data_IF_547844198831
#
_entry.id   IF_547844198831
#
_cell.length_a   1.000
_cell.length_b   1.000
_cell.length_c   1.000
_cell.angle_alpha   90.00
_cell.angle_beta   90.00
_cell.angle_gamma   90.00
#
_symmetry.space_group_name_H-M   'P 1'
#
loop_
_entity.id
_entity.type
_entity.pdbx_description
1 polymer ?
#
# COMPACT_ATOMS: atom_id res chain seq x y z
N UNK A 1 -8.35 4.52 -8.89
CA UNK A 1 -8.98 5.15 -7.97
C UNK A 1 -7.98 6.74 -7.43
N UNK A 2 -8.97 7.17 -7.29
CA UNK A 2 -8.52 8.48 -6.52
C UNK A 2 -8.60 8.64 -4.75
N UNK A 3 -7.73 9.42 -4.11
CA UNK A 3 -8.11 10.01 -2.70
C UNK A 3 -7.49 11.43 -2.95
N UNK A 4 -8.07 12.20 -2.13
CA UNK A 4 -8.26 13.29 -1.57
C UNK A 4 -7.63 13.57 -0.84
N UNK A 5 -6.14 14.20 -0.58
CA UNK A 5 -5.67 14.53 0.97
C UNK A 5 -5.62 16.16 0.99
N UNK A 6 -5.98 16.66 2.53
CA UNK A 6 -6.43 17.85 2.81
C UNK A 6 -5.36 18.24 4.05
N UNK A 7 -4.86 19.71 4.34
CA UNK A 7 -4.76 19.91 5.56
C UNK A 7 -3.01 19.54 5.75
N UNK A 8 -2.29 18.51 5.01
CA UNK A 8 -1.20 18.28 5.07
C UNK A 8 -0.58 18.30 3.87
N UNK A 9 0.77 18.62 3.72
CA UNK A 9 2.10 18.26 2.89
C UNK A 9 2.91 17.23 2.97
N UNK A 10 2.92 16.77 1.72
CA UNK A 10 3.17 15.48 1.57
C UNK A 10 5.37 15.18 2.21
N UNK A 11 5.23 14.14 2.28
CA UNK A 11 7.07 13.60 2.66
C UNK A 11 7.55 14.09 1.45
N UNK A 12 8.67 14.13 2.13
CA UNK A 12 10.08 14.45 1.04
C UNK A 12 10.49 13.01 0.00
N UNK A 13 10.13 11.79 0.88
CA UNK A 13 10.01 10.65 -0.44
C UNK A 13 8.75 10.39 -0.80
N UNK A 14 8.12 11.31 -1.54
CA UNK A 14 7.05 11.83 -2.14
C UNK A 14 7.69 12.93 -3.77
N UNK A 15 8.29 13.32 -3.25
CA UNK A 15 8.88 14.50 -3.86
C UNK A 15 10.28 13.83 -4.18
N UNK A 16 11.05 13.29 -4.04
CA UNK A 16 12.16 13.55 -3.74
C UNK A 16 12.60 11.51 -4.09
N UNK A 17 13.44 11.52 -5.16
CA UNK A 17 13.76 10.33 -5.73
C UNK A 17 14.91 9.44 -4.21
N UNK A 18 14.84 8.30 -4.15
CA UNK A 18 15.82 7.58 -3.12
C UNK A 18 17.00 6.87 -4.14
N UNK A 19 18.03 6.23 -3.23
CA UNK A 19 19.33 5.80 -4.10
C UNK A 19 18.78 5.02 -4.88
N UNK A 20 17.80 4.45 -5.39
CA UNK A 20 16.83 3.51 -6.22
C UNK A 20 16.69 4.17 -7.20
N UNK A 21 16.31 5.37 -7.17
CA UNK A 21 14.95 5.99 -8.17
C UNK A 21 13.69 6.07 -7.75
N UNK A 22 13.69 5.58 -6.85
CA UNK A 22 12.08 5.29 -6.63
C UNK A 22 12.20 6.44 -5.46
N UNK A 23 10.39 6.77 -5.81
CA UNK A 23 9.55 7.91 -4.72
C UNK A 23 8.23 7.28 -4.28
N UNK A 24 7.85 7.33 -3.00
CA UNK A 24 6.87 6.78 -2.75
C UNK A 24 6.86 6.42 -0.92
N UNK A 25 5.51 5.81 -0.59
CA UNK A 25 5.59 5.34 1.08
C UNK A 25 5.04 4.27 1.01
N UNK A 26 4.96 3.66 2.34
CA UNK A 26 4.28 2.53 2.78
C UNK A 26 2.53 3.27 3.78
N UNK A 27 1.50 2.86 2.68
CA UNK A 27 0.45 3.19 3.96
C UNK A 27 0.20 2.27 5.21
N UNK A 28 0.74 2.96 6.07
CA UNK A 28 0.02 2.14 7.51
C UNK A 28 -1.35 1.60 7.76
N UNK A 29 -2.15 2.58 7.41
CA UNK A 29 -3.49 2.13 7.92
C UNK A 29 -3.87 1.87 6.80
N UNK A 30 -5.75 1.41 6.77
CA UNK A 30 -6.49 0.88 5.93
C UNK A 30 -6.77 2.33 5.09
N UNK A 31 -6.10 2.47 3.70
CA UNK A 31 -6.18 2.97 2.80
C UNK A 31 -7.40 3.29 1.68
N UNK A 32 -8.34 4.24 1.94
CA UNK A 32 -9.60 4.59 1.63
C UNK A 32 -9.59 5.25 -0.32
N UNK A 33 -10.43 5.05 -1.05
CA UNK A 33 -10.13 5.36 -2.21
C UNK A 33 -11.13 5.87 -2.76
N UNK A 34 -11.64 6.32 -4.02
CA UNK A 34 -13.04 6.49 -4.57
C UNK A 34 -13.01 5.97 -6.07
N UNK A 35 -13.52 5.70 -7.37
CA UNK A 35 -13.93 5.03 -8.60
C UNK A 35 -14.27 7.11 -8.91
N UNK A 36 -14.56 7.71 -8.07
CA UNK A 36 -15.42 9.14 -8.40
C UNK A 36 -14.22 10.27 -8.36
N UNK A 37 -13.73 10.88 -9.33
CA UNK A 37 -12.36 11.87 -9.35
C UNK A 37 -13.11 13.17 -8.22
N UNK A 38 -14.51 13.36 -8.36
CA UNK A 38 -15.13 14.76 -7.71
C UNK A 38 -15.55 14.41 -6.46
N UNK A 39 -15.26 12.99 -5.92
CA UNK A 39 -16.12 12.48 -4.61
C UNK A 39 -14.34 13.17 -4.07
N UNK A 40 -13.37 12.50 -4.30
CA UNK A 40 -12.06 12.28 -4.25
C UNK A 40 -11.50 13.68 -3.61
N UNK A 41 -11.83 14.96 -4.98
CA UNK A 41 -11.56 16.09 -4.73
C UNK A 41 -11.98 17.16 -3.08
N UNK A 42 -13.23 16.74 -2.87
CA UNK A 42 -14.40 17.38 -1.76
C UNK A 42 -13.04 16.88 -0.47
N UNK A 43 -12.35 15.79 -0.40
CA UNK A 43 -11.14 15.63 0.59
C UNK A 43 -10.25 16.16 0.25
N UNK A 44 -9.60 16.18 -1.03
CA UNK A 44 -8.37 17.44 -0.74
C UNK A 44 -8.86 18.92 -0.57
N UNK A 45 -8.80 19.39 0.70
CA UNK A 45 -9.21 20.79 0.95
C UNK A 45 -8.42 21.02 2.09
N UNK A 46 -8.07 22.42 2.58
CA UNK A 46 -7.81 23.25 4.02
C UNK A 46 -6.54 23.75 3.59
N UNK A 47 -5.98 24.59 4.45
CA UNK A 47 -5.15 25.72 4.23
C UNK A 47 -3.83 25.17 3.36
N UNK A 48 -3.68 23.81 3.38
CA UNK A 48 -2.09 23.71 2.82
C UNK A 48 -2.67 23.30 1.84
N UNK A 49 -1.42 23.05 0.47
CA UNK A 49 -1.86 22.87 -1.27
C UNK A 49 -2.39 21.31 -1.53
N UNK A 50 -3.58 21.56 -1.43
CA UNK A 50 -5.11 20.24 -1.96
C UNK A 50 -3.86 19.71 -2.87
N UNK A 51 -3.94 18.21 -2.40
CA UNK A 51 -3.25 16.90 -2.91
C UNK A 51 -4.59 16.23 -3.05
N UNK A 52 -4.53 15.25 -4.70
CA UNK A 52 -5.11 14.53 -5.59
C UNK A 52 -4.02 13.19 -5.95
N UNK A 53 -4.63 12.01 -5.40
CA UNK A 53 -3.69 10.82 -5.42
C UNK A 53 -4.05 10.48 -6.87
N UNK A 54 -3.90 10.29 -7.83
CA UNK A 54 -4.34 9.48 -8.95
C UNK A 54 -3.48 8.30 -9.07
N UNK A 55 -4.39 7.22 -8.52
CA UNK A 55 -3.76 5.88 -8.21
C UNK A 55 -3.89 4.74 -9.42
N UNK A 56 -3.20 4.21 -10.45
CA UNK A 56 -3.35 3.31 -11.18
C UNK A 56 -4.04 1.83 -11.18
N UNK A 57 -4.80 1.64 -11.37
CA UNK A 57 -5.34 0.30 -10.70
C UNK A 57 -4.46 -1.13 -11.86
N UNK A 58 -3.73 -1.73 -10.92
CA UNK A 58 -3.74 -2.81 -12.35
C UNK A 58 -4.72 -4.09 -12.07
N UNK A 59 -4.65 -5.17 -12.23
CA UNK A 59 -5.29 -6.64 -12.02
C UNK A 59 -4.94 -6.97 -11.39
N UNK A 60 -3.68 -7.16 -10.63
CA UNK A 60 -3.48 -7.86 -9.27
C UNK A 60 -3.16 -6.62 -7.96
N UNK A 61 -3.14 -5.43 -7.91
CA UNK A 61 -2.92 -4.63 -7.14
C UNK A 61 -4.27 -4.00 -6.84
N UNK A 62 -5.31 -4.81 -6.74
CA UNK A 62 -6.75 -4.41 -7.00
C UNK A 62 -7.14 -3.58 -5.72
N UNK A 63 -7.34 -2.67 -5.09
CA UNK A 63 -8.31 -2.77 -3.28
C UNK A 63 -9.83 -3.24 -3.90
N UNK A 64 -10.54 -3.69 -2.17
CA UNK A 64 -11.50 -4.08 -2.59
C UNK A 64 -12.71 -3.28 -2.66
N UNK A 65 -14.05 -3.51 -3.08
CA UNK A 65 -14.89 -2.52 -3.17
C UNK A 65 -15.86 -2.75 -1.58
N UNK A 66 -15.58 -1.76 -1.10
CA UNK A 66 -16.93 -1.99 0.28
C UNK A 66 -18.20 -1.56 0.25
N UNK A 67 -18.51 -1.29 -0.76
CA UNK A 67 -19.85 -0.37 -1.10
C UNK A 67 -21.30 -0.94 -0.21
N UNK A 68 -21.32 -2.77 -0.31
CA UNK A 68 -22.36 -3.46 0.47
C UNK A 68 -22.02 -2.94 1.79
N UNK A 69 -21.02 -2.42 2.34
CA UNK A 69 -20.93 -2.17 3.88
C UNK A 69 -20.29 -0.82 4.16
N UNK A 70 -20.25 0.18 3.44
CA UNK A 70 -20.43 1.15 3.33
C UNK A 70 -21.56 1.69 4.06
N UNK A 71 -20.94 3.31 5.14
CA UNK A 71 -22.00 3.83 5.41
C UNK A 71 -22.43 5.31 4.32
N UNK A 72 -21.59 5.35 3.10
CA UNK A 72 -21.46 6.02 2.35
C UNK A 72 -21.43 4.91 1.22
N UNK A 73 -22.03 4.19 0.52
CA UNK A 73 -22.27 3.21 -0.70
C UNK A 73 -22.15 4.38 -2.00
N UNK A 74 -22.62 5.57 -1.90
CA UNK A 74 -22.64 6.42 -3.48
C UNK A 74 -21.07 6.97 -3.41
N UNK A 75 -20.23 7.02 -2.30
CA UNK A 75 -19.13 7.44 -2.69
C UNK A 75 -18.15 6.12 -3.40
N UNK A 76 -19.04 5.05 -3.87
CA UNK A 76 -17.94 4.14 -4.82
C UNK A 76 -16.46 4.18 -4.63
N UNK A 77 -16.46 3.40 -2.55
CA UNK A 77 -15.33 3.09 -1.93
C UNK A 77 -14.71 1.86 -2.18
N UNK A 78 -13.28 2.24 -2.90
CA UNK A 78 -12.43 1.30 -3.07
C UNK A 78 -11.61 1.15 -1.79
N UNK A 79 -11.65 0.61 -0.71
CA UNK A 79 -10.32 0.01 0.52
C UNK A 79 -9.04 -1.07 0.22
N UNK A 80 -7.76 -0.49 0.21
CA UNK A 80 -6.95 -1.28 0.05
C UNK A 80 -6.15 -1.45 1.76
N UNK A 81 -5.45 -3.08 2.13
CA UNK A 81 -4.99 -3.40 3.74
C UNK A 81 -4.07 -2.70 4.06
N UNK A 82 -3.47 -2.15 5.11
CA UNK A 82 -2.45 -1.70 5.93
C UNK A 82 -1.37 -2.55 4.80
N UNK A 83 -0.37 -1.74 5.20
CA UNK A 83 0.98 -2.16 4.95
C UNK A 83 1.07 -1.92 2.91
N UNK A 84 -0.05 -1.13 2.67
CA UNK A 84 -0.01 -0.89 0.88
C UNK A 84 1.04 0.11 0.78
N UNK A 85 2.18 -0.95 -0.06
CA UNK A 85 2.93 0.44 -0.95
C UNK A 85 2.24 1.63 -2.01
N UNK A 86 2.52 2.55 -1.81
CA UNK A 86 2.38 3.70 -3.28
C UNK A 86 3.83 4.38 -3.47
N UNK A 87 3.65 4.06 -5.16
CA UNK A 87 4.80 4.42 -5.74
C UNK A 87 4.10 5.47 -6.65
N UNK A 88 5.04 6.59 -6.69
CA UNK A 88 5.07 7.86 -7.51
C UNK A 88 5.43 7.34 -8.66
N UNK A 89 4.73 7.50 -9.94
CA UNK A 89 5.43 7.24 -11.43
C UNK A 89 4.89 8.23 -11.87
N UNK A 90 6.16 9.19 -12.81
CA UNK A 90 5.71 10.23 -13.46
C UNK A 90 6.31 11.32 -12.63
N UNK A 91 5.83 12.59 -13.36
CA UNK A 91 5.96 14.26 -12.69
C UNK A 91 5.07 14.13 -11.89
N UNK A 92 4.61 14.98 -10.87
CA UNK A 92 3.58 15.55 -10.48
C UNK A 92 2.86 16.90 -11.06
N UNK A 93 1.96 16.72 -11.32
CA UNK A 93 1.21 18.14 -11.91
C UNK A 93 0.56 19.18 -11.32
N UNK A 94 0.21 20.17 -11.81
CA UNK A 94 -1.43 20.89 -10.58
C UNK A 94 -2.32 21.31 -11.93
N UNK A 95 -3.32 20.59 -11.46
CA UNK A 95 -4.80 20.92 -12.43
C UNK A 95 -5.53 21.96 -11.61
N UNK A 96 -5.65 22.77 -12.35
CA UNK A 96 -6.74 23.82 -11.83
C UNK A 96 -8.46 23.51 -12.52
N UNK A 97 -8.91 23.53 -10.82
CA UNK A 97 -10.53 23.21 -11.06
C UNK A 97 -11.56 23.88 -11.70
N UNK A 98 -12.79 23.68 -12.22
CA UNK A 98 -13.61 24.53 -12.46
C UNK A 98 -13.99 25.86 -11.86
N UNK A 99 -13.73 25.77 -10.57
CA UNK A 99 -14.32 26.50 -9.45
C UNK A 99 -13.11 27.39 -9.23
N UNK A 100 -11.78 27.35 -10.14
CA UNK A 100 -10.54 28.02 -9.92
C UNK A 100 -9.63 27.73 -8.81
N UNK A 101 -9.91 26.87 -7.85
CA UNK A 101 -9.15 26.01 -7.13
C UNK A 101 -7.82 25.64 -7.69
N UNK A 102 -6.60 25.08 -7.37
CA UNK A 102 -5.96 24.23 -8.21
C UNK A 102 -4.95 23.26 -7.22
N UNK A 103 -5.25 22.13 -7.57
CA UNK A 103 -4.52 20.73 -7.04
C UNK A 103 -3.62 19.89 -7.24
N UNK A 104 -2.72 19.89 -6.69
CA UNK A 104 -1.54 19.04 -6.92
C UNK A 104 -2.14 17.73 -7.21
N UNK A 105 -1.57 17.24 -8.25
CA UNK A 105 -2.12 15.96 -8.86
C UNK A 105 -0.81 15.07 -8.76
N UNK A 106 -0.68 14.03 -8.02
CA UNK A 106 0.29 12.75 -7.66
C UNK A 106 0.09 11.22 -8.69
N UNK A 107 0.69 11.04 -10.14
CA UNK A 107 0.31 9.76 -10.69
C UNK A 107 0.76 8.68 -9.62
N UNK A 108 0.39 7.82 -9.34
CA UNK A 108 0.50 6.56 -8.17
C UNK A 108 0.29 5.21 -8.80
N UNK A 109 1.78 4.55 -8.46
CA UNK A 109 1.11 2.90 -8.48
C UNK A 109 0.70 2.17 -7.33
N UNK A 110 0.05 1.46 -6.99
CA UNK A 110 -0.30 0.46 -5.84
C UNK A 110 0.63 -0.57 -5.69
N UNK A 111 1.07 -1.01 -4.79
CA UNK A 111 1.07 -2.77 -4.51
C UNK A 111 0.48 -3.24 -3.78
N UNK A 112 -0.97 -3.47 -3.68
CA UNK A 112 -1.82 -4.23 -2.16
C UNK A 112 -1.19 -5.53 -1.51
N UNK A 113 -0.24 -5.07 -0.77
CA UNK A 113 0.31 -6.86 0.07
C UNK A 113 -1.31 -7.55 0.61
N UNK A 114 -1.44 -8.75 -0.59
CA UNK A 114 -2.37 -9.58 -0.27
C UNK A 114 -2.23 -10.89 0.28
N UNK A 115 -0.60 -10.77 0.58
CA UNK A 115 0.01 -11.83 1.01
C UNK A 115 0.62 -11.91 2.48
N UNK A 116 -0.04 -11.16 3.21
CA UNK A 116 0.49 -10.69 4.65
C UNK A 116 -0.31 -12.30 5.59
N UNK A 117 0.50 -12.95 5.88
CA UNK A 117 0.45 -14.26 6.65
C UNK A 117 -0.33 -13.62 7.89
N UNK A 118 -1.39 -14.80 8.18
CA UNK A 118 -1.97 -14.39 9.83
C UNK A 118 -0.96 -14.64 10.85
N UNK A 119 -1.13 -14.13 11.79
CA UNK A 119 -0.22 -14.24 13.21
C UNK A 119 0.23 -16.02 13.58
N UNK A 120 -0.66 -16.61 13.16
CA UNK A 120 -0.75 -17.96 13.45
C UNK A 120 0.29 -18.56 12.45
N UNK A 121 -0.25 -17.89 11.08
CA UNK A 121 0.84 -18.44 10.06
C UNK A 121 2.38 -18.29 10.11
N UNK A 122 2.30 -17.28 10.95
CA UNK A 122 3.76 -16.44 11.27
C UNK A 122 4.00 -17.57 12.25
N UNK A 123 3.69 -17.45 13.34
CA UNK A 123 3.98 -18.35 14.59
C UNK A 123 4.06 -19.58 13.69
N UNK A 124 3.24 -20.80 13.26
CA UNK A 124 3.28 -21.55 12.75
C UNK A 124 4.47 -21.81 12.24
N UNK A 125 4.73 -21.31 10.62
CA UNK A 125 5.91 -20.99 10.01
C UNK A 125 7.10 -20.98 10.78
N UNK A 126 7.54 -19.89 11.54
CA UNK A 126 8.45 -19.94 12.73
C UNK A 126 8.86 -21.04 13.40
N UNK A 127 7.82 -21.75 14.11
CA UNK A 127 8.13 -23.49 14.46
C UNK A 127 8.43 -24.45 13.63
N UNK A 128 7.67 -24.21 12.65
CA UNK A 128 8.43 -25.70 11.64
C UNK A 128 9.61 -24.82 11.08
N UNK A 129 10.41 -23.76 11.07
CA UNK A 129 11.57 -23.24 10.81
C UNK A 129 12.62 -24.20 11.48
N UNK A 130 12.30 -24.03 13.00
CA UNK A 130 13.08 -24.36 14.21
C UNK A 130 13.14 -25.98 14.26
N UNK A 131 12.08 -26.74 14.35
CA UNK A 131 12.15 -27.75 14.23
C UNK A 131 12.58 -28.49 13.26
N UNK A 132 12.71 -28.11 11.93
CA UNK A 132 13.05 -28.30 10.54
C UNK A 132 14.55 -28.63 10.77
N UNK A 133 15.25 -27.43 11.08
CA UNK A 133 16.52 -27.25 11.16
C UNK A 133 17.22 -28.05 12.52
N UNK A 134 16.64 -28.74 13.60
CA UNK A 134 16.71 -29.29 14.68
C UNK A 134 16.62 -31.01 14.76
N UNK A 135 15.80 -31.04 13.48
CA UNK A 135 15.34 -32.24 13.06
C UNK A 135 16.29 -32.82 11.86
N UNK A 136 16.63 -31.72 11.29
CA UNK A 136 17.89 -32.32 10.23
C UNK A 136 18.92 -32.20 10.47
N UNK A 137 19.30 -31.32 11.71
CA UNK A 137 21.31 -31.48 12.92
C UNK A 137 21.37 -33.04 13.46
N UNK A 138 19.83 -33.06 14.10
CA UNK A 138 20.13 -34.64 14.53
C UNK A 138 20.01 -35.94 13.22
N UNK A 139 19.71 -35.79 11.90
CA UNK A 139 19.43 -36.57 10.92
C UNK A 139 21.11 -36.92 11.08
N UNK A 140 21.80 -35.20 10.52
CA UNK A 140 23.32 -34.85 10.29
C UNK A 140 24.26 -35.62 11.41
N UNK A 141 23.76 -35.73 12.13
CA UNK A 141 24.99 -36.59 14.11
C UNK A 141 24.49 -37.59 13.68
N UNK A 142 23.24 -38.51 13.17
CA UNK A 142 23.03 -39.62 13.16
C UNK A 142 23.94 -40.59 11.93
N UNK A 143 23.89 -40.01 10.87
CA UNK A 143 24.53 -40.12 9.47
C UNK A 143 26.14 -40.02 9.91
N UNK A 144 26.64 -39.13 9.97
CA UNK A 144 27.89 -39.22 10.72
C UNK A 144 28.14 -40.04 11.83
N UNK A 145 27.79 -40.34 12.61
CA UNK A 145 28.00 -41.84 13.53
C UNK A 145 27.98 -43.00 13.10
N UNK A 146 27.08 -43.25 12.23
CA UNK A 146 27.13 -44.10 11.32
C UNK A 146 27.93 -45.01 10.34
N UNK A 147 28.61 -43.70 9.76
CA UNK A 147 29.80 -43.90 9.04
C UNK A 147 31.59 -44.13 10.05
N UNK A 148 31.36 -43.99 10.92
CA UNK A 148 32.04 -43.83 12.00
C UNK A 148 32.40 -45.39 12.92
N UNK A 149 31.36 -46.11 12.93
CA UNK A 149 30.78 -47.34 13.12
C UNK A 149 31.31 -48.37 12.11
#
# INVERSE_FOLDING_TARGET
>A
VYRGLGGLELPDEFKQRDDLGIRGGVEYGLMSTTLDKQVALRYASGNTFPTLLEIRIGAVSRGASIRFLSQYPMESEILYPPMSYLEAWGSSRVDVLEDGRMVRVIPLEVNANVFSSTIEQIIGRRKTLHVSSLEHTVHEIRNALAEML
#
